data_IF_867030049604
#
_entry.id   IF_867030049604
#
_cell.length_a   1.000
_cell.length_b   1.000
_cell.length_c   1.000
_cell.angle_alpha   90.00
_cell.angle_beta   90.00
_cell.angle_gamma   90.00
#
_symmetry.space_group_name_H-M   'P 1'
#
loop_
_entity.id
_entity.type
_entity.pdbx_description
1 polymer ?
#
# COMPACT_ATOMS: atom_id res chain seq x y z
N UNK A 1 -28.71 22.01 -5.89
CA UNK A 1 -27.65 20.80 -6.18
C UNK A 1 -28.74 19.49 -4.58
N UNK A 2 -28.54 18.01 -5.23
CA UNK A 2 -28.70 16.87 -4.52
C UNK A 2 -27.59 16.64 -3.32
N UNK A 3 -27.90 16.09 -2.76
CA UNK A 3 -27.22 15.61 -1.35
C UNK A 3 -25.89 15.00 -2.21
N UNK A 4 -26.15 14.05 -3.12
CA UNK A 4 -25.48 13.23 -3.47
C UNK A 4 -24.69 13.89 -4.40
N UNK A 5 -24.95 15.08 -5.12
CA UNK A 5 -23.62 15.95 -5.90
C UNK A 5 -22.28 16.28 -4.86
N UNK A 6 -23.53 16.79 -3.78
CA UNK A 6 -22.50 17.72 -2.82
C UNK A 6 -21.11 15.97 -2.31
N UNK A 7 -21.77 14.90 -1.95
CA UNK A 7 -21.34 14.29 -1.73
C UNK A 7 -19.95 13.50 -2.71
N UNK A 8 -20.56 13.59 -3.68
CA UNK A 8 -19.12 13.33 -4.72
C UNK A 8 -18.23 14.23 -4.87
N UNK A 9 -18.50 15.72 -4.53
CA UNK A 9 -17.66 17.00 -4.92
C UNK A 9 -16.40 16.96 -3.77
N UNK A 10 -17.61 16.89 -2.17
CA UNK A 10 -16.59 16.90 -1.02
C UNK A 10 -15.45 15.07 -1.25
N UNK A 11 -15.89 14.31 -2.32
CA UNK A 11 -14.80 13.56 -2.45
C UNK A 11 -13.95 13.48 -3.38
N UNK A 12 -14.01 14.47 -4.45
CA UNK A 12 -13.42 15.54 -5.48
C UNK A 12 -12.57 16.17 -5.07
N UNK A 13 -13.00 17.02 -3.94
CA UNK A 13 -11.99 17.66 -3.40
C UNK A 13 -10.77 17.24 -2.46
N UNK A 14 -11.15 16.14 -1.50
CA UNK A 14 -10.17 15.19 -0.71
C UNK A 14 -9.26 14.79 -1.86
N UNK A 15 -9.83 14.22 -2.75
CA UNK A 15 -9.00 13.61 -3.70
C UNK A 15 -7.73 14.66 -4.34
N UNK A 16 -8.09 15.36 -5.36
CA UNK A 16 -7.38 16.74 -5.78
C UNK A 16 -6.81 17.53 -4.99
N UNK A 17 -6.74 17.39 -3.77
CA UNK A 17 -5.52 17.86 -2.61
C UNK A 17 -6.54 19.58 -2.74
N UNK A 18 -6.04 20.19 -2.02
CA UNK A 18 -6.32 22.16 -1.79
C UNK A 18 -5.47 23.07 -2.52
N UNK A 19 -4.10 22.13 -3.29
CA UNK A 19 -3.72 22.81 -4.97
C UNK A 19 -4.74 22.94 -5.83
N UNK A 20 -5.51 22.12 -5.71
CA UNK A 20 -6.82 22.38 -6.43
C UNK A 20 -7.92 22.63 -6.33
N UNK A 21 -8.19 23.97 -5.46
CA UNK A 21 -9.22 24.53 -5.16
C UNK A 21 -10.07 25.63 -6.05
N UNK A 22 -9.06 26.12 -6.71
CA UNK A 22 -9.74 26.71 -7.94
C UNK A 22 -10.48 25.95 -8.96
N UNK A 23 -9.41 24.98 -9.26
CA UNK A 23 -10.64 24.03 -10.47
C UNK A 23 -11.19 23.50 -9.94
N UNK A 24 -11.33 23.13 -8.43
CA UNK A 24 -12.86 22.31 -8.32
C UNK A 24 -13.67 23.47 -8.00
N UNK A 25 -13.46 24.55 -7.29
CA UNK A 25 -14.29 25.58 -7.38
C UNK A 25 -15.19 25.74 -8.29
N UNK A 26 -14.21 26.05 -9.78
CA UNK A 26 -14.64 25.77 -10.96
C UNK A 26 -15.93 24.77 -11.39
N UNK A 27 -15.48 23.77 -11.11
CA UNK A 27 -16.21 22.38 -11.53
C UNK A 27 -17.73 22.36 -10.47
N UNK A 28 -17.55 22.60 -9.48
CA UNK A 28 -18.36 22.84 -8.55
C UNK A 28 -19.64 24.16 -9.21
N UNK A 29 -19.18 24.86 -9.12
CA UNK A 29 -20.32 26.23 -9.84
C UNK A 29 -21.09 25.54 -11.30
N UNK A 30 -20.02 25.07 -11.95
CA UNK A 30 -20.44 24.28 -13.09
C UNK A 30 -21.41 23.33 -13.33
N UNK A 31 -21.07 22.42 -12.21
CA UNK A 31 -22.20 21.47 -11.62
C UNK A 31 -23.38 21.65 -11.34
N UNK A 32 -23.95 22.97 -10.42
CA UNK A 32 -25.05 23.92 -10.09
C UNK A 32 -25.65 24.53 -11.23
N UNK A 33 -24.59 25.27 -12.29
CA UNK A 33 -25.74 25.60 -13.47
C UNK A 33 -25.63 24.27 -13.98
N UNK A 34 -25.48 22.64 -14.49
CA UNK A 34 -25.97 21.93 -15.40
C UNK A 34 -27.27 21.07 -14.88
N UNK A 35 -28.14 22.08 -13.93
CA UNK A 35 -29.36 21.52 -13.04
C UNK A 35 -30.09 20.11 -13.48
N UNK A 36 -30.37 20.00 -14.78
CA UNK A 36 -30.68 18.38 -14.63
C UNK A 36 -29.59 17.01 -15.22
N UNK A 37 -28.84 17.20 -15.63
CA UNK A 37 -27.59 16.67 -16.12
C UNK A 37 -25.96 17.17 -14.28
N UNK A 38 -26.87 17.94 -13.35
CA UNK A 38 -25.89 17.88 -12.84
C UNK A 38 -25.24 16.63 -11.89
N UNK A 39 -25.86 15.84 -11.34
CA UNK A 39 -25.38 14.28 -10.59
C UNK A 39 -24.28 13.67 -11.83
N UNK A 40 -24.37 13.73 -13.12
CA UNK A 40 -23.72 13.35 -14.27
C UNK A 40 -22.13 14.00 -14.30
N UNK A 41 -22.25 15.33 -14.30
CA UNK A 41 -21.46 16.37 -14.24
C UNK A 41 -20.37 15.89 -12.97
N UNK A 42 -20.99 15.85 -11.85
CA UNK A 42 -20.40 15.76 -10.37
C UNK A 42 -19.73 14.43 -10.28
N UNK A 43 -20.32 13.41 -11.17
CA UNK A 43 -19.10 12.10 -11.32
C UNK A 43 -18.13 12.42 -12.18
N UNK A 44 -18.25 13.31 -13.21
CA UNK A 44 -17.56 13.36 -13.84
C UNK A 44 -16.16 14.33 -13.47
N UNK A 45 -16.41 15.20 -12.61
CA UNK A 45 -15.23 16.25 -11.92
C UNK A 45 -15.03 15.34 -10.94
N UNK A 46 -15.17 14.23 -10.09
CA UNK A 46 -14.71 12.86 -9.42
C UNK A 46 -13.96 12.20 -10.08
N UNK A 47 -14.10 11.98 -11.33
CA UNK A 47 -13.25 10.66 -12.14
C UNK A 47 -12.31 11.76 -12.92
N UNK A 48 -12.53 13.00 -12.88
CA UNK A 48 -11.30 13.96 -13.81
C UNK A 48 -10.33 14.49 -12.54
N UNK A 49 -11.01 14.27 -11.14
CA UNK A 49 -10.52 14.46 -9.95
C UNK A 49 -8.93 12.95 -9.51
N UNK A 50 -9.76 11.93 -9.78
CA UNK A 50 -8.97 10.87 -9.65
C UNK A 50 -7.99 10.47 -11.15
N UNK A 51 -8.25 11.06 -11.98
CA UNK A 51 -7.56 11.02 -13.20
C UNK A 51 -5.89 11.63 -13.00
N UNK A 52 -6.26 13.35 -12.22
CA UNK A 52 -5.25 13.93 -12.43
C UNK A 52 -4.40 13.49 -11.15
N UNK A 53 -5.16 13.22 -10.25
CA UNK A 53 -4.38 12.26 -8.90
C UNK A 53 -3.75 11.26 -9.42
N UNK A 54 -3.90 10.57 -10.10
CA UNK A 54 -3.00 9.26 -10.70
C UNK A 54 -2.30 9.56 -11.70
N UNK A 55 -2.55 10.86 -12.26
CA UNK A 55 -1.28 11.14 -12.85
C UNK A 55 -0.12 11.67 -12.72
N UNK A 56 -0.07 12.85 -11.51
CA UNK A 56 0.69 13.54 -10.33
C UNK A 56 0.95 12.05 -9.45
N UNK A 57 0.53 11.37 -8.73
CA UNK A 57 0.90 10.45 -8.27
C UNK A 57 1.70 9.17 -8.92
N UNK A 58 1.39 8.52 -9.94
CA UNK A 58 1.69 7.56 -10.69
C UNK A 58 2.74 6.63 -10.21
N UNK A 59 3.90 7.29 -9.66
CA UNK A 59 4.76 6.92 -9.54
C UNK A 59 5.35 5.97 -7.45
N UNK A 60 4.36 7.01 -6.91
CA UNK A 60 4.03 6.31 -6.02
C UNK A 60 3.02 4.82 -5.78
N UNK A 61 2.24 5.10 -6.62
CA UNK A 61 0.56 4.01 -6.72
C UNK A 61 1.69 2.68 -7.67
N UNK A 62 2.96 3.38 -8.18
CA UNK A 62 3.43 1.87 -8.84
C UNK A 62 5.08 1.38 -7.96
N UNK A 63 4.78 2.04 -7.04
CA UNK A 63 6.06 1.72 -6.04
C UNK A 63 5.22 0.53 -5.12
N UNK A 64 3.93 1.12 -4.65
CA UNK A 64 3.00 0.44 -3.63
C UNK A 64 2.65 -0.90 -4.29
N UNK A 65 2.71 -1.03 -5.40
CA UNK A 65 2.87 -2.47 -6.07
C UNK A 65 4.03 -3.03 -6.84
N UNK A 66 5.38 -2.32 -7.30
CA UNK A 66 6.23 -2.74 -7.58
C UNK A 66 7.14 -3.34 -6.20
N UNK A 67 7.29 -2.47 -5.28
CA UNK A 67 8.29 -3.18 -4.42
C UNK A 67 7.53 -3.92 -3.29
N UNK A 68 6.56 -4.44 -2.90
CA UNK A 68 5.80 -5.68 -2.53
C UNK A 68 6.48 -6.86 -3.88
N UNK A 69 6.50 -6.68 -5.18
CA UNK A 69 6.80 -7.93 -6.09
C UNK A 69 8.38 -7.92 -5.80
N UNK A 70 9.22 -6.88 -5.54
CA UNK A 70 10.31 -6.79 -5.42
C UNK A 70 10.92 -7.85 -4.26
N UNK A 71 10.24 -7.44 -3.32
CA UNK A 71 10.31 -8.05 -1.71
C UNK A 71 9.55 -9.82 -1.61
N UNK A 72 8.94 -9.66 -2.69
CA UNK A 72 8.74 -11.46 -2.47
C UNK A 72 9.51 -11.91 -4.12
N UNK A 73 10.06 -11.06 -4.73
CA UNK A 73 10.92 -12.04 -5.47
C UNK A 73 12.32 -11.95 -4.86
N UNK A 74 12.60 -10.90 -4.18
CA UNK A 74 13.89 -11.22 -2.99
C UNK A 74 14.04 -12.57 -2.03
N UNK A 75 12.76 -12.57 -1.58
CA UNK A 75 12.35 -13.74 -0.59
C UNK A 75 12.77 -14.84 -1.13
N UNK A 76 12.60 -15.12 -2.66
CA UNK A 76 12.30 -16.68 -3.18
C UNK A 76 13.74 -16.56 -3.66
N UNK A 77 14.37 -15.46 -3.86
CA UNK A 77 16.23 -15.71 -4.19
C UNK A 77 16.88 -15.64 -3.42
N UNK A 78 16.66 -15.49 -2.08
CA UNK A 78 17.41 -15.16 -1.00
C UNK A 78 17.31 -16.69 0.10
N UNK A 79 15.83 -17.45 0.10
CA UNK A 79 15.45 -18.02 0.80
C UNK A 79 16.65 -19.31 0.71
N UNK A 80 16.96 -20.19 -0.21
CA UNK A 80 17.99 -21.69 0.20
C UNK A 80 19.37 -20.43 0.69
N UNK A 81 19.60 -19.63 0.21
CA UNK A 81 21.00 -18.76 0.69
C UNK A 81 21.20 -18.18 2.16
N UNK A 82 20.11 -18.09 2.86
CA UNK A 82 19.66 -17.47 3.88
C UNK A 82 19.47 -18.64 4.82
N UNK A 83 18.67 -19.45 4.45
CA UNK A 83 18.34 -20.77 5.49
C UNK A 83 19.75 -21.48 5.21
N UNK A 84 21.00 -21.81 4.30
CA UNK A 84 21.91 -22.21 4.34
C UNK A 84 23.03 -22.17 4.95
N UNK A 85 23.07 -20.94 5.02
CA UNK A 85 23.75 -20.23 5.56
C UNK A 85 23.82 -19.86 7.12
N UNK A 86 21.96 -19.59 7.81
CA UNK A 86 21.32 -19.63 9.37
C UNK A 86 21.94 -21.50 9.91
N UNK A 87 21.49 -22.49 9.25
CA UNK A 87 22.13 -23.92 9.65
C UNK A 87 23.75 -23.88 9.86
N UNK A 88 24.14 -23.81 8.54
CA UNK A 88 25.99 -23.80 8.70
C UNK A 88 26.21 -23.07 10.10
N UNK A 89 25.99 -21.57 10.54
CA UNK A 89 26.82 -20.81 11.37
C UNK A 89 25.46 -21.23 12.57
N UNK A 90 25.35 -22.40 13.00
CA UNK A 90 24.69 -23.07 13.79
C UNK A 90 23.35 -22.03 14.63
N UNK A 91 23.04 -20.93 13.66
CA UNK A 91 22.24 -19.95 14.38
C UNK A 91 20.67 -20.48 14.49
N UNK A 92 20.03 -19.76 15.31
CA UNK A 92 18.60 -20.08 15.47
C UNK A 92 17.49 -20.15 14.45
N UNK A 93 16.56 -20.86 14.20
CA UNK A 93 15.74 -21.02 12.96
C UNK A 93 14.45 -19.84 13.44
N UNK A 94 14.50 -18.88 14.21
CA UNK A 94 14.17 -17.78 14.63
C UNK A 94 14.79 -17.14 13.66
N UNK A 95 15.88 -16.67 13.30
CA UNK A 95 16.88 -15.91 13.06
C UNK A 95 16.32 -15.69 11.05
N UNK A 96 16.71 -16.68 10.92
CA UNK A 96 15.98 -16.89 9.55
C UNK A 96 14.44 -16.18 8.86
N UNK A 97 13.66 -16.19 10.17
CA UNK A 97 12.30 -15.66 10.06
C UNK A 97 12.50 -13.87 10.39
N UNK A 98 13.39 -13.58 11.07
CA UNK A 98 13.44 -12.48 11.66
C UNK A 98 14.07 -11.73 10.04
N UNK A 99 15.07 -12.11 9.61
CA UNK A 99 15.37 -11.50 8.30
C UNK A 99 14.70 -11.65 7.29
N UNK A 100 13.52 -12.93 7.21
CA UNK A 100 12.58 -12.32 5.98
C UNK A 100 11.35 -11.36 6.19
N UNK A 101 11.22 -11.38 7.77
CA UNK A 101 10.12 -10.40 8.23
C UNK A 101 10.39 -8.80 8.03
N UNK A 102 11.79 -8.69 8.66
CA UNK A 102 12.40 -7.09 8.30
C UNK A 102 12.77 -7.06 6.85
N UNK A 103 12.93 -7.54 6.04
CA UNK A 103 12.83 -7.34 4.62
C UNK A 103 12.38 -6.39 4.18
N UNK A 104 10.86 -6.28 4.40
CA UNK A 104 9.85 -4.94 3.83
C UNK A 104 10.37 -3.87 4.44
N UNK A 105 11.38 -3.31 5.22
CA UNK A 105 11.96 -2.31 6.15
C UNK A 105 12.24 -1.42 5.23
N UNK A 106 13.65 -1.50 4.97
CA UNK A 106 14.23 -0.32 3.57
C UNK A 106 13.15 -0.12 2.47
N UNK A 107 12.45 -1.04 2.02
CA UNK A 107 11.77 -0.69 0.72
C UNK A 107 10.51 0.53 1.40
N UNK A 108 9.61 0.02 2.89
CA UNK A 108 8.52 0.52 3.21
C UNK A 108 9.22 1.78 3.62
N UNK A 109 10.42 2.00 4.09
CA UNK A 109 11.49 3.64 3.92
C UNK A 109 11.86 4.04 2.53
N UNK A 110 11.86 3.77 1.86
CA UNK A 110 12.09 4.15 0.84
C UNK A 110 10.83 5.09 0.27
N UNK A 111 9.72 4.00 0.24
CA UNK A 111 8.25 4.25 -0.45
C UNK A 111 8.20 5.78 0.46
N UNK A 112 8.24 5.83 1.81
CA UNK A 112 7.64 6.88 2.54
C UNK A 112 8.50 8.06 2.72
N UNK A 113 9.29 8.25 1.94
CA UNK A 113 10.50 9.31 2.17
C UNK A 113 10.10 10.37 1.02
N UNK A 114 9.09 10.74 0.63
CA UNK A 114 8.61 11.41 -0.67
C UNK A 114 7.04 11.31 0.14
N UNK A 115 6.98 11.49 1.00
CA UNK A 115 5.38 11.65 1.34
C UNK A 115 5.16 12.05 2.79
N UNK A 116 3.89 12.88 2.77
CA UNK A 116 3.87 13.01 4.24
C UNK A 116 3.11 11.52 4.82
N UNK A 117 3.75 12.19 6.42
CA UNK A 117 3.32 10.98 7.30
C UNK A 117 1.89 10.08 7.00
N UNK A 118 0.66 10.56 6.37
CA UNK A 118 -0.57 9.71 6.90
C UNK A 118 -0.57 9.13 5.23
N UNK A 119 0.03 9.31 4.29
CA UNK A 119 0.45 9.03 2.77
C UNK A 119 1.61 8.12 2.76
N UNK A 120 2.14 8.33 3.81
CA UNK A 120 3.19 7.29 3.61
C UNK A 120 2.81 6.06 4.75
N UNK A 121 1.83 6.10 5.70
CA UNK A 121 1.43 5.25 6.24
C UNK A 121 -0.10 4.54 5.56
N UNK A 122 -0.54 4.55 4.71
CA UNK A 122 -1.43 3.94 4.34
C UNK A 122 -0.70 3.37 2.83
N UNK A 123 0.08 3.92 1.94
CA UNK A 123 0.88 3.46 1.38
C UNK A 123 1.83 2.12 1.93
N UNK A 124 1.92 1.94 3.21
CA UNK A 124 2.75 1.13 3.48
C UNK A 124 1.15 -0.16 4.18
N UNK A 125 0.37 0.61 4.44
CA UNK A 125 -0.41 -0.34 4.55
C UNK A 125 -0.74 -1.39 3.41
N UNK A 126 -1.24 -0.44 1.91
CA UNK A 126 -1.60 -1.33 1.01
C UNK A 126 -0.17 -2.03 0.27
N UNK A 127 0.63 -2.01 0.44
CA UNK A 127 1.90 -2.69 0.05
C UNK A 127 1.92 -3.86 0.87
N UNK A 128 1.89 -3.77 2.11
CA UNK A 128 1.58 -5.06 2.86
C UNK A 128 0.42 -5.82 2.11
N UNK A 129 -0.95 -5.25 2.46
CA UNK A 129 -2.11 -5.96 1.47
C UNK A 129 -2.03 -7.12 -0.14
N UNK A 130 -1.07 -5.65 -0.60
CA UNK A 130 -0.58 -6.39 -1.93
C UNK A 130 0.65 -7.37 -1.78
N UNK A 131 1.82 -7.65 -0.65
CA UNK A 131 2.63 -8.50 -0.73
C UNK A 131 2.01 -9.95 0.34
N UNK A 132 1.14 -9.42 0.59
CA UNK A 132 0.29 -10.64 1.18
C UNK A 132 -0.76 -11.48 0.37
N UNK A 133 -1.04 -10.39 -0.48
CA UNK A 133 -1.87 -11.09 -1.51
C UNK A 133 -1.22 -12.06 -2.63
N UNK A 134 -0.17 -11.28 -2.86
CA UNK A 134 1.01 -12.34 -4.28
C UNK A 134 1.10 -13.40 -2.79
N UNK A 135 1.60 -13.48 -1.98
CA UNK A 135 1.90 -14.86 -1.50
C UNK A 135 0.33 -15.63 -1.20
N UNK A 136 -0.82 -15.29 -0.62
CA UNK A 136 -2.01 -16.17 -0.96
C UNK A 136 -2.05 -16.77 -2.86
N UNK A 137 -2.03 -15.70 -3.38
CA UNK A 137 -2.34 -15.99 -5.33
C UNK A 137 -1.34 -17.00 -5.53
N UNK A 138 0.11 -16.61 -5.70
CA UNK A 138 1.03 -18.12 -5.84
C UNK A 138 0.26 -19.29 -4.93
N UNK A 139 0.25 -19.96 -3.64
CA UNK A 139 0.46 -20.81 -3.07
C UNK A 139 -1.41 -21.06 -3.57
N UNK A 140 -2.30 -20.45 -4.21
CA UNK A 140 -3.37 -21.19 -4.76
C UNK A 140 -2.62 -21.46 -6.25
N UNK A 141 -2.00 -20.68 -6.97
CA UNK A 141 -1.42 -21.36 -7.96
C UNK A 141 -0.84 -22.46 -8.10
N UNK A 142 0.44 -22.54 -7.46
CA UNK A 142 1.07 -23.68 -7.02
C UNK A 142 0.72 -25.07 -6.66
N UNK A 143 -0.36 -24.69 -5.38
CA UNK A 143 -0.67 -25.98 -4.65
C UNK A 143 -2.45 -25.98 -5.28
N UNK A 144 -2.69 -25.75 -5.68
CA UNK A 144 -4.47 -25.84 -6.14
C UNK A 144 -5.71 -25.67 -4.81
N UNK A 145 -4.96 -24.94 -4.09
CA UNK A 145 -5.78 -25.00 -3.18
C UNK A 145 -6.62 -23.71 -2.91
N UNK A 146 -7.44 -23.56 -2.37
CA UNK A 146 -7.48 -22.09 -2.43
C UNK A 146 -7.69 -21.45 -1.19
N UNK A 147 -8.05 -19.87 -1.07
CA UNK A 147 -7.42 -19.08 0.03
C UNK A 147 -7.84 -19.93 1.60
N UNK A 148 -9.46 -20.43 1.38
CA UNK A 148 -9.31 -20.93 3.23
C UNK A 148 -8.39 -21.72 3.98
N UNK A 149 -7.47 -22.30 3.19
CA UNK A 149 -6.46 -23.43 3.52
C UNK A 149 -5.67 -22.44 4.70
N UNK A 150 -5.08 -21.03 4.69
CA UNK A 150 -5.08 -20.30 5.81
C UNK A 150 -5.05 -20.14 6.50
N UNK A 151 -6.48 -20.34 7.37
CA UNK A 151 -7.44 -20.41 7.98
C UNK A 151 -7.71 -21.88 8.56
N UNK A 152 -7.27 -22.79 8.48
CA UNK A 152 -7.11 -24.22 8.68
C UNK A 152 -6.05 -24.18 9.87
N UNK A 153 -6.05 -25.15 10.93
CA UNK A 153 -5.43 -25.47 11.94
C UNK A 153 -3.82 -26.23 11.51
N UNK A 154 -3.15 -25.62 11.50
CA UNK A 154 -1.65 -25.84 11.03
C UNK A 154 -0.87 -24.97 9.58
N UNK A 155 -1.36 -24.00 9.27
CA UNK A 155 -1.34 -23.28 8.46
C UNK A 155 -0.24 -21.97 8.96
N UNK A 156 0.82 -21.69 8.65
CA UNK A 156 1.92 -20.68 9.36
C UNK A 156 2.20 -19.84 8.19
N UNK A 157 2.54 -18.47 9.00
CA UNK A 157 3.65 -17.52 7.89
C UNK A 157 4.19 -17.15 8.69
N UNK A 158 5.80 -17.23 8.62
CA UNK A 158 6.70 -17.37 9.53
C UNK A 158 6.69 -18.03 10.63
N UNK A 159 6.60 -19.44 10.31
CA UNK A 159 6.40 -19.95 11.88
C UNK A 159 5.50 -19.86 12.67
N UNK A 160 4.51 -18.47 12.61
CA UNK A 160 3.44 -18.13 13.31
C UNK A 160 1.93 -18.63 13.26
N UNK A 161 1.32 -17.88 13.41
CA UNK A 161 -0.04 -18.10 13.13
C UNK A 161 0.02 -16.92 12.08
N UNK A 162 -1.12 -17.41 11.10
CA UNK A 162 -1.42 -16.64 9.84
C UNK A 162 -1.52 -15.03 10.37
N UNK A 163 -2.16 -14.67 11.18
CA UNK A 163 -2.85 -13.60 11.67
C UNK A 163 -1.44 -12.96 12.54
N UNK A 164 -0.94 -13.47 13.32
CA UNK A 164 0.23 -13.06 14.17
C UNK A 164 1.35 -12.35 13.08
N UNK A 165 1.52 -13.89 11.88
CA UNK A 165 2.57 -13.26 10.69
C UNK A 165 2.57 -12.03 9.69
N UNK A 166 1.09 -11.84 9.49
CA UNK A 166 0.61 -11.09 8.74
C UNK A 166 0.83 -9.51 9.81
N UNK A 167 -0.01 -9.41 10.52
CA UNK A 167 0.62 -8.17 11.93
C UNK A 167 1.98 -8.16 12.01
N UNK A 168 2.66 -8.80 12.09
CA UNK A 168 3.75 -8.62 12.52
C UNK A 168 4.52 -7.87 10.97
N UNK A 169 4.82 -8.86 9.73
CA UNK A 169 4.62 -8.09 8.25
C UNK A 169 4.09 -6.79 7.98
N UNK A 170 2.94 -6.55 8.90
CA UNK A 170 1.82 -4.99 8.95
C UNK A 170 2.91 -3.80 9.61
N UNK A 171 3.21 -4.60 11.11
CA UNK A 171 4.12 -3.63 12.02
C UNK A 171 5.71 -3.11 11.23
N UNK A 172 6.20 -3.99 10.60
CA UNK A 172 7.52 -3.82 10.26
C UNK A 172 7.22 -2.91 8.49
N UNK A 173 6.23 -3.02 8.00
CA UNK A 173 6.02 -1.98 6.87
C UNK A 173 5.36 -0.47 7.60
N UNK A 174 4.97 -0.50 8.73
CA UNK A 174 4.24 0.82 9.20
C UNK A 174 5.44 1.47 9.86
N UNK A 175 6.55 0.72 10.53
CA UNK A 175 7.74 1.55 11.01
C UNK A 175 8.34 1.39 9.99
N UNK A 176 8.78 0.97 9.26
CA UNK A 176 10.00 1.58 8.15
C UNK A 176 9.16 3.16 7.60
N UNK A 177 7.78 2.51 7.28
CA UNK A 177 7.00 4.06 6.70
C UNK A 177 7.54 4.85 7.37
N UNK A 178 7.07 5.33 8.77
CA UNK A 178 7.12 6.45 10.30
C UNK A 178 8.92 6.73 9.79
N UNK A 179 9.71 6.01 10.03
CA UNK A 179 10.78 6.28 9.67
C UNK A 179 11.06 7.34 8.51
N UNK A 180 11.01 6.71 7.05
CA UNK A 180 11.24 6.99 5.97
C UNK A 180 10.50 8.64 6.00
N UNK A 181 8.97 8.64 6.73
CA UNK A 181 8.38 9.87 6.13
C UNK A 181 8.98 11.15 7.13
N UNK A 182 9.67 10.82 8.54
CA UNK A 182 10.51 11.29 9.51
C UNK A 182 11.81 11.86 8.50
N UNK A 183 12.23 11.37 8.11
CA UNK A 183 13.91 11.22 7.46
C UNK A 183 13.61 12.52 6.10
N UNK A 184 12.44 12.41 5.74
CA UNK A 184 12.47 13.21 4.20
C UNK A 184 12.29 14.91 4.56
N UNK A 185 11.97 15.00 5.85
CA UNK A 185 11.19 16.41 6.59
C UNK A 185 12.77 17.03 6.99
N UNK A 186 13.61 16.26 7.60
CA UNK A 186 14.80 17.35 7.63
C UNK A 186 15.41 17.95 6.21
N UNK A 187 14.97 17.70 5.27
CA UNK A 187 15.49 18.47 4.10
C UNK A 187 14.67 19.87 4.05
N UNK A 188 13.53 20.08 4.60
CA UNK A 188 13.31 21.34 4.31
C UNK A 188 12.76 22.44 5.64
N UNK A 189 13.29 21.71 6.82
CA UNK A 189 13.25 22.65 7.89
C UNK A 189 14.90 23.48 8.33
#
# INVERSE_FOLDING_TARGET
>A
MTGLNRFLLRIATRIAGRERAEWLNAMAAETEAADEESTQWAAGCLWAAIKDRISRDWRFAAAIVLFPILIFVLQFVLFFPVVWLSLDAGLPRWTFVAVFLLLPLPFSFALARSRPLRGALLGAVLSSLVLDLIGVVTFWIEFGQGPPIWFEKGTQVYNMTPVLGWSCSLAVWLAGAWLGSRSGRAKYA
#
